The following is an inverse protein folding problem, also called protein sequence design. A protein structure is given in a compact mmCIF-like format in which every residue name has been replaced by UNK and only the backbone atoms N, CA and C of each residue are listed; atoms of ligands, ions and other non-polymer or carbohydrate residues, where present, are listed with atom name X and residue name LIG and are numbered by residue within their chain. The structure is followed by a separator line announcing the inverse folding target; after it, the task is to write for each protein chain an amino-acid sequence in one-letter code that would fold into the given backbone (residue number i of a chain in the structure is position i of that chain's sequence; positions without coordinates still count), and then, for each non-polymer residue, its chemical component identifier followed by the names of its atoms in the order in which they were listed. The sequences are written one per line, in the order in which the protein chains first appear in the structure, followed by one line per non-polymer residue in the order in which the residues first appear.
data_IF_736765360202
#
_entry.id   IF_736765360202
#
_cell.length_a   1.000
_cell.length_b   1.000
_cell.length_c   1.000
_cell.angle_alpha   90.00
_cell.angle_beta   90.00
_cell.angle_gamma   90.00
#
_symmetry.space_group_name_H-M   'P 1'
#
loop_
_entity.id
_entity.type
_entity.pdbx_description
1 polymer ?
#
# COMPACT_ATOMS: atom_id res chain seq x y z
N UNK A 1 -11.30 7.60 -3.48
CA UNK A 1 -11.14 9.51 -2.99
C UNK A 1 -11.08 9.45 -1.79
N UNK A 2 -10.16 9.92 -1.36
CA UNK A 2 -9.54 9.99 0.01
C UNK A 2 -11.12 10.11 1.33
N UNK A 3 -11.77 10.14 1.79
CA UNK A 3 -12.66 10.35 3.02
C UNK A 3 -12.07 12.07 3.38
N UNK A 4 -11.61 12.79 3.20
CA UNK A 4 -11.54 14.15 4.22
C UNK A 4 -11.56 14.99 3.25
N UNK A 5 -12.29 15.27 2.06
CA UNK A 5 -13.13 16.15 1.46
C UNK A 5 -14.25 16.61 1.85
N UNK A 6 -14.65 16.38 3.51
CA UNK A 6 -15.71 17.45 3.82
C UNK A 6 -15.45 18.03 5.29
N UNK A 7 -15.56 19.41 4.93
CA UNK A 7 -15.44 19.95 6.28
C UNK A 7 -15.85 19.24 7.47
N UNK A 8 -15.17 19.22 8.88
CA UNK A 8 -15.62 18.48 9.95
C UNK A 8 -16.72 19.64 11.19
N UNK A 9 -18.20 19.04 11.28
CA UNK A 9 -19.20 19.53 11.73
C UNK A 9 -19.48 18.94 13.03
N UNK A 10 -19.26 18.58 13.85
CA UNK A 10 -19.85 17.89 15.04
C UNK A 10 -21.43 18.75 15.36
N UNK A 11 -22.37 17.83 15.59
CA UNK A 11 -23.26 18.31 16.61
C UNK A 11 -23.28 17.41 18.22
N UNK A 12 -24.10 17.72 18.70
CA UNK A 12 -23.89 16.91 19.92
C UNK A 12 -24.61 15.93 20.51
N UNK A 13 -23.96 14.81 21.26
CA UNK A 13 -24.38 13.44 21.69
C UNK A 13 -25.91 13.38 22.02
N UNK A 14 -27.06 12.79 21.62
CA UNK A 14 -27.44 12.04 22.44
C UNK A 14 -27.38 10.67 22.71
N UNK A 15 -27.62 10.77 23.94
CA UNK A 15 -27.79 9.36 24.96
C UNK A 15 -29.01 8.91 25.32
N UNK A 16 -29.09 7.13 24.68
CA UNK A 16 -30.12 6.25 25.27
C UNK A 16 -29.88 5.28 25.60
N UNK A 17 -30.18 4.77 26.99
CA UNK A 17 -29.31 3.61 27.51
C UNK A 17 -31.14 2.63 27.57
N UNK A 18 -30.66 1.42 27.60
CA UNK A 18 -31.15 0.25 27.48
C UNK A 18 -30.58 -0.99 27.90
N UNK A 19 -30.97 -2.32 28.55
CA UNK A 19 -30.64 -2.74 29.73
C UNK A 19 -29.60 -3.89 29.63
N UNK A 20 -28.59 -4.50 30.40
CA UNK A 20 -27.87 -5.98 30.39
C UNK A 20 -28.88 -6.84 29.91
N UNK A 21 -28.21 -8.02 29.17
CA UNK A 21 -28.44 -9.50 29.48
C UNK A 21 -27.54 -10.09 29.69
N UNK A 22 -27.42 -10.72 30.60
CA UNK A 22 -25.94 -11.48 30.94
C UNK A 22 -26.37 -13.24 30.59
N UNK A 23 -25.12 -13.79 29.97
CA UNK A 23 -24.94 -15.46 29.55
C UNK A 23 -23.47 -15.80 29.68
N UNK A 24 -23.72 -16.84 30.75
CA UNK A 24 -22.44 -17.77 31.26
C UNK A 24 -21.78 -18.08 30.16
N UNK A 25 -20.40 -18.06 30.33
CA UNK A 25 -19.87 -18.83 31.54
C UNK A 25 -19.73 -20.03 31.04
N UNK A 26 -18.33 -20.06 30.26
CA UNK A 26 -17.59 -21.49 30.22
C UNK A 26 -15.99 -21.41 30.16
N UNK A 27 -15.22 -21.51 31.39
CA UNK A 27 -14.48 -21.37 31.75
C UNK A 27 -13.07 -23.06 30.60
N UNK A 28 -12.28 -22.13 30.02
CA UNK A 28 -11.10 -23.07 29.12
C UNK A 28 -10.20 -22.36 29.96
N UNK A 29 -9.08 -23.77 30.50
CA UNK A 29 -8.09 -23.99 31.12
C UNK A 29 -7.00 -23.49 30.64
N UNK A 30 -6.52 -22.48 31.35
CA UNK A 30 -4.76 -22.26 30.93
C UNK A 30 -4.21 -23.51 31.71
N UNK A 31 -2.67 -23.99 30.90
CA UNK A 31 -2.10 -24.80 31.07
C UNK A 31 -1.91 -25.46 29.59
N UNK A 32 -0.51 -25.24 29.53
CA UNK A 32 0.65 -25.17 28.50
C UNK A 32 0.83 -24.00 27.45
N UNK A 33 1.33 -23.09 28.02
CA UNK A 33 2.35 -22.12 27.68
C UNK A 33 3.72 -22.33 27.75
N UNK A 34 4.59 -22.79 27.09
CA UNK A 34 6.22 -22.99 27.49
C UNK A 34 6.61 -21.46 27.76
N UNK A 35 7.42 -21.27 29.12
CA UNK A 35 8.19 -20.49 28.85
C UNK A 35 8.73 -19.55 27.70
N UNK A 36 8.31 -18.69 27.40
CA UNK A 36 8.91 -17.48 26.36
C UNK A 36 10.08 -16.80 27.87
N UNK A 37 11.20 -17.33 27.20
CA UNK A 37 12.44 -16.28 27.58
C UNK A 37 12.42 -14.82 27.34
N UNK A 38 12.43 -14.20 28.01
CA UNK A 38 12.23 -12.39 27.90
C UNK A 38 13.35 -12.11 26.52
N UNK A 39 12.50 -12.61 25.41
CA UNK A 39 13.43 -12.52 23.87
C UNK A 39 13.38 -10.98 23.82
N UNK A 40 14.91 -10.02 23.41
CA UNK A 40 14.85 -9.11 22.87
C UNK A 40 14.11 -8.62 21.93
N UNK A 41 13.70 -7.69 21.34
CA UNK A 41 12.45 -7.29 20.28
C UNK A 41 12.81 -7.59 19.43
N UNK A 42 12.58 -8.87 18.48
CA UNK A 42 12.46 -9.59 17.55
C UNK A 42 13.25 -8.24 16.08
N UNK A 43 13.39 -7.00 16.01
CA UNK A 43 13.26 -6.03 15.06
C UNK A 43 14.45 -4.74 15.88
N UNK A 44 14.50 -4.90 17.23
CA UNK A 44 15.27 -3.76 17.45
C UNK A 44 16.70 -3.65 16.36
N UNK A 45 17.24 -4.78 16.42
CA UNK A 45 18.54 -4.83 15.62
C UNK A 45 18.48 -4.00 14.46
N UNK A 46 17.45 -4.16 13.56
CA UNK A 46 16.94 -3.47 12.14
C UNK A 46 16.89 -2.44 12.74
N UNK A 47 16.77 -1.37 13.54
CA UNK A 47 16.82 0.05 13.68
C UNK A 47 18.45 0.94 13.54
N UNK A 48 19.32 -0.14 14.12
CA UNK A 48 20.51 0.08 13.99
C UNK A 48 21.05 1.09 13.02
N UNK A 49 21.37 2.29 13.05
CA UNK A 49 21.87 3.35 11.90
C UNK A 49 20.89 3.64 10.59
N UNK A 50 19.98 3.61 10.84
CA UNK A 50 18.75 3.70 10.21
C UNK A 50 18.66 5.14 10.67
N UNK A 51 18.67 6.31 9.77
CA UNK A 51 17.92 7.61 9.60
C UNK A 51 16.57 7.65 9.23
N UNK A 52 15.91 6.64 9.30
CA UNK A 52 14.35 6.31 9.55
C UNK A 52 13.85 5.37 10.46
N UNK A 53 12.58 4.93 10.58
CA UNK A 53 12.90 4.24 11.58
C UNK A 53 11.56 3.89 12.06
N UNK A 54 10.06 4.77 11.61
CA UNK A 54 8.75 5.37 11.22
C UNK A 54 7.95 3.62 10.56
N UNK A 55 8.80 2.65 10.18
CA UNK A 55 8.42 1.73 9.01
C UNK A 55 8.97 0.59 9.93
N UNK A 56 9.30 0.52 10.96
CA UNK A 56 9.83 -0.62 12.01
C UNK A 56 8.53 -0.99 12.77
N UNK A 57 8.18 -2.46 12.56
CA UNK A 57 6.99 -3.40 13.15
C UNK A 57 6.93 -2.84 14.94
N UNK A 58 6.50 -2.28 15.58
CA UNK A 58 6.13 -2.21 17.38
C UNK A 58 5.55 -2.82 17.85
N UNK A 59 6.50 -3.84 18.39
CA UNK A 59 5.77 -5.66 18.57
C UNK A 59 5.53 -4.85 19.89
N UNK A 60 5.66 -3.88 20.41
CA UNK A 60 5.29 -3.69 22.07
C UNK A 60 3.73 -2.88 21.83
N UNK A 61 3.28 -2.46 20.74
CA UNK A 61 1.73 -2.18 20.71
C UNK A 61 1.08 -2.81 20.58
N UNK A 62 -0.20 -2.75 21.61
CA UNK A 62 -0.97 -3.61 22.12
C UNK A 62 -2.43 -2.92 21.58
N UNK A 63 -3.33 -3.49 21.53
CA UNK A 63 -4.93 -2.27 20.80
C UNK A 63 -5.37 -2.26 22.28
N UNK A 64 -5.89 -1.15 22.63
CA UNK A 64 -6.92 -0.96 23.44
C UNK A 64 -8.39 -1.74 23.86
N UNK A 65 -8.33 -2.33 24.86
CA UNK A 65 -8.90 -2.85 25.16
C UNK A 65 -10.89 -2.53 25.49
N UNK A 66 -11.88 -3.21 25.09
CA UNK A 66 -13.25 -2.45 25.60
C UNK A 66 -14.01 -3.09 23.84
N UNK A 67 -15.06 -2.02 23.90
CA UNK A 67 -15.81 -1.85 22.34
C UNK A 67 -14.98 -1.63 21.76
N UNK A 68 -15.26 -2.07 20.26
CA UNK A 68 -14.79 -1.04 18.97
C UNK A 68 -15.67 0.06 18.54
N UNK A 69 -15.36 1.17 18.24
CA UNK A 69 -16.54 1.91 18.03
C UNK A 69 -16.81 1.33 16.62
N UNK A 70 -18.12 2.08 16.25
CA UNK A 70 -19.29 1.58 15.64
C UNK A 70 -18.55 2.02 14.09
N UNK A 71 -18.71 1.19 12.70
CA UNK A 71 -18.18 1.42 11.86
C UNK A 71 -19.06 2.36 11.03
N UNK A 72 -18.32 3.47 10.20
CA UNK A 72 -19.10 5.27 10.11
C UNK A 72 -18.97 4.51 8.33
N UNK A 73 -20.26 4.81 7.60
CA UNK A 73 -20.09 4.39 6.07
C UNK A 73 -19.76 5.78 5.50
N UNK A 74 -18.91 6.19 4.34
CA UNK A 74 -18.86 7.10 3.33
C UNK A 74 -19.62 6.90 2.36
N UNK A 75 -20.52 6.97 2.21
CA UNK A 75 -21.35 6.74 0.83
C UNK A 75 -20.78 7.51 -0.38
N UNK A 76 -20.48 8.84 0.11
CA UNK A 76 -19.78 9.18 -1.56
C UNK A 76 -18.98 8.58 -2.03
N UNK A 77 -18.22 7.72 -0.68
CA UNK A 77 -16.76 6.77 -1.50
C UNK A 77 -17.47 5.39 -2.43
N UNK A 78 -18.33 4.66 -1.66
CA UNK A 78 -19.27 3.82 -1.41
C UNK A 78 -19.38 4.04 -2.87
N UNK A 79 -20.17 4.69 -3.54
CA UNK A 79 -21.39 4.77 -5.15
C UNK A 79 -19.82 5.34 -5.77
N UNK A 80 -19.16 6.37 -5.72
CA UNK A 80 -18.05 6.64 -6.68
C UNK A 80 -17.04 5.06 -7.34
N UNK A 81 -17.23 4.10 -5.98
CA UNK A 81 -16.38 3.35 -5.95
C UNK A 81 -17.25 2.13 -7.04
N UNK A 82 -18.37 1.68 -6.55
CA UNK A 82 -19.40 0.75 -7.28
C UNK A 82 -19.24 1.17 -8.82
N UNK A 83 -19.42 3.06 -9.37
CA UNK A 83 -19.52 3.64 -10.19
C UNK A 83 -18.53 3.33 -11.45
N UNK A 84 -17.48 3.14 -10.56
CA UNK A 84 -16.09 3.01 -11.44
C UNK A 84 -16.08 1.67 -11.77
N UNK A 85 -15.97 0.72 -11.09
CA UNK A 85 -15.93 -0.73 -11.00
C UNK A 85 -17.15 -1.13 -12.41
N UNK A 86 -18.17 -0.82 -12.38
CA UNK A 86 -19.28 -0.78 -13.28
C UNK A 86 -18.50 -0.41 -14.22
N UNK A 87 -18.09 0.94 -14.32
CA UNK A 87 -17.58 1.23 -15.83
C UNK A 87 -16.47 0.74 -16.72
N UNK A 88 -15.53 0.41 -15.49
CA UNK A 88 -14.37 -0.88 -15.82
C UNK A 88 -15.19 -1.79 -16.12
N UNK A 89 -16.11 -2.94 -15.66
CA UNK A 89 -16.54 -4.21 -15.87
C UNK A 89 -17.44 -3.52 -17.70
N UNK A 90 -17.85 -2.73 -17.99
CA UNK A 90 -18.49 -2.20 -19.07
C UNK A 90 -17.48 -2.18 -20.17
N UNK A 91 -16.39 -1.70 -19.96
CA UNK A 91 -15.25 -1.81 -20.65
C UNK A 91 -14.55 -2.50 -21.07
N UNK A 92 -14.20 -3.88 -20.39
CA UNK A 92 -13.88 -4.95 -20.65
C UNK A 92 -14.32 -5.51 -21.86
N UNK A 93 -15.74 -5.42 -22.25
CA UNK A 93 -16.68 -6.15 -23.33
C UNK A 93 -16.32 -5.16 -24.62
N UNK A 94 -16.40 -3.60 -24.27
CA UNK A 94 -15.38 -2.59 -25.63
C UNK A 94 -14.31 -2.81 -26.01
N UNK A 95 -13.15 -3.76 -25.58
CA UNK A 95 -11.86 -4.06 -25.73
C UNK A 95 -11.85 -4.49 -26.98
N UNK A 96 -12.80 -5.58 -27.67
CA UNK A 96 -12.56 -5.97 -29.01
C UNK A 96 -12.84 -5.08 -30.37
N UNK A 97 -13.35 -3.68 -29.60
CA UNK A 97 -14.14 -2.41 -29.97
C UNK A 97 -12.87 -1.73 -30.63
N UNK A 98 -11.89 -1.78 -29.33
CA UNK A 98 -11.02 -0.55 -29.22
C UNK A 98 -9.50 -1.00 -29.95
N UNK A 99 -8.98 0.40 -30.20
CA UNK A 99 -7.81 -0.35 -31.41
C UNK A 99 -6.75 -0.62 -30.29
N UNK A 100 -5.85 -1.09 -31.02
CA UNK A 100 -4.77 -1.86 -30.21
C UNK A 100 -3.57 -0.61 -29.66
N UNK A 101 -3.56 0.51 -30.42
CA UNK A 101 -2.79 1.69 -29.85
C UNK A 101 -3.06 2.25 -28.84
N UNK A 102 -4.62 2.01 -28.46
CA UNK A 102 -5.21 2.15 -26.91
C UNK A 102 -4.67 1.62 -26.23
N UNK A 103 -5.15 0.23 -26.58
CA UNK A 103 -4.58 -0.97 -25.29
C UNK A 103 -3.24 -0.82 -25.10
N UNK A 104 -2.28 -0.51 -26.13
CA UNK A 104 -1.06 -0.37 -25.59
C UNK A 104 -0.59 0.51 -24.65
N UNK A 105 -1.25 2.18 -24.88
CA UNK A 105 -1.09 3.16 -24.35
C UNK A 105 -1.54 2.71 -22.96
N UNK A 106 -2.81 2.07 -22.66
CA UNK A 106 -3.09 1.81 -21.54
C UNK A 106 -2.71 1.05 -20.99
N UNK A 107 -1.50 0.12 -21.55
CA UNK A 107 -0.87 -0.94 -20.81
C UNK A 107 0.50 0.29 -20.36
N UNK A 108 1.15 0.97 -20.94
CA UNK A 108 2.24 1.97 -21.12
C UNK A 108 1.83 2.88 -19.73
N UNK A 109 0.88 3.47 -19.77
CA UNK A 109 -0.19 4.32 -18.42
C UNK A 109 0.11 3.35 -17.21
N UNK A 110 -0.74 2.12 -17.47
CA UNK A 110 -0.46 1.37 -16.61
C UNK A 110 0.72 0.86 -15.16
N UNK A 111 1.74 0.55 -16.15
CA UNK A 111 3.48 0.54 -16.32
C UNK A 111 3.64 1.73 -15.47
N UNK A 112 3.62 2.82 -15.83
CA UNK A 112 4.05 3.98 -15.30
C UNK A 112 3.41 4.30 -13.93
N UNK A 113 1.89 4.25 -14.14
CA UNK A 113 1.38 4.58 -12.79
C UNK A 113 1.85 3.36 -11.92
N UNK A 114 2.40 2.13 -12.06
CA UNK A 114 2.44 1.58 -11.19
C UNK A 114 3.50 2.12 -10.23
N UNK A 115 4.59 1.87 -11.03
CA UNK A 115 6.09 2.39 -10.88
C UNK A 115 6.06 3.70 -9.83
N UNK A 116 5.06 4.85 -10.12
CA UNK A 116 4.97 5.91 -9.37
C UNK A 116 4.63 5.48 -8.09
N UNK A 117 3.77 4.13 -7.58
CA UNK A 117 3.51 3.84 -6.12
C UNK A 117 4.50 3.15 -6.01
N UNK A 118 5.14 2.33 -6.47
CA UNK A 118 6.36 1.13 -6.06
C UNK A 118 7.38 1.71 -5.97
N UNK A 119 8.06 2.50 -7.51
CA UNK A 119 9.53 3.08 -6.97
C UNK A 119 9.00 4.22 -5.68
N UNK A 120 8.30 5.08 -6.32
CA UNK A 120 8.15 6.38 -5.73
C UNK A 120 7.46 6.26 -4.22
N UNK A 121 6.43 6.05 -4.36
CA UNK A 121 5.18 6.33 -3.17
C UNK A 121 5.96 5.28 -2.08
N UNK A 122 6.15 3.82 -2.47
CA UNK A 122 6.57 3.12 -1.80
C UNK A 122 7.99 3.04 -1.02
N UNK A 123 8.93 2.66 -2.22
CA UNK A 123 10.01 2.49 -1.60
C UNK A 123 11.11 3.48 -1.43
N UNK A 124 10.58 4.65 -2.10
CA UNK A 124 11.69 6.13 -2.19
C UNK A 124 11.18 6.76 -1.13
N UNK A 125 9.32 7.52 -0.99
CA UNK A 125 9.53 7.74 0.31
C UNK A 125 9.01 7.35 1.13
N UNK A 126 8.20 6.33 1.61
CA UNK A 126 7.65 5.48 2.52
C UNK A 126 8.38 5.28 3.41
N UNK A 127 9.51 4.30 2.77
CA UNK A 127 10.49 3.32 3.24
C UNK A 127 12.17 4.16 3.50
N UNK A 128 12.25 4.88 2.24
CA UNK A 128 13.72 5.86 2.39
C UNK A 128 15.00 4.95 1.52
N UNK A 129 14.08 3.90 0.83
CA UNK A 129 15.14 2.27 0.42
C UNK A 129 16.55 2.80 -0.66
N UNK A 130 15.91 3.98 -1.23
CA UNK A 130 17.27 4.57 -2.12
C UNK A 130 16.92 6.27 -1.81
N UNK A 131 18.20 6.73 -2.71
CA UNK A 131 18.25 8.00 -2.97
C UNK A 131 17.93 8.48 -4.32
N UNK A 132 16.99 9.01 -4.55
CA UNK A 132 16.30 9.65 -6.56
C UNK A 132 17.32 11.38 -6.29
N UNK A 133 17.80 11.10 -7.69
CA UNK A 133 17.79 12.62 -8.15
C UNK A 133 16.48 13.38 -8.22
N UNK A 134 16.89 15.08 -8.69
CA UNK A 134 15.94 15.93 -8.63
C UNK A 134 14.40 15.45 -9.88
N UNK A 135 15.15 15.10 -11.26
CA UNK A 135 14.35 14.77 -11.84
C UNK A 135 13.94 13.26 -12.13
N UNK A 136 13.89 12.39 -11.22
CA UNK A 136 13.47 11.13 -11.21
C UNK A 136 12.48 11.43 -10.06
N UNK A 137 12.83 11.82 -9.63
CA UNK A 137 11.52 12.31 -8.00
C UNK A 137 10.50 13.00 -8.88
N UNK A 138 10.59 14.19 -9.61
CA UNK A 138 9.97 14.64 -10.67
C UNK A 138 9.07 13.70 -11.32
N UNK A 139 9.90 12.69 -11.95
CA UNK A 139 8.83 12.03 -12.37
C UNK A 139 8.26 10.65 -12.06
N UNK A 140 8.77 10.53 -10.74
CA UNK A 140 7.99 9.37 -10.40
C UNK A 140 6.77 10.12 -9.66
N UNK A 141 7.02 11.68 -9.04
CA UNK A 141 5.75 12.39 -8.25
C UNK A 141 4.45 12.72 -9.68
N UNK A 142 4.90 12.85 -10.71
CA UNK A 142 4.14 12.83 -11.59
C UNK A 142 3.38 11.38 -12.26
N UNK A 143 4.33 10.02 -11.99
CA UNK A 143 3.91 8.67 -12.36
C UNK A 143 3.03 8.54 -11.09
N UNK A 144 3.21 8.77 -10.14
CA UNK A 144 1.77 8.90 -8.26
C UNK A 144 1.09 9.54 -8.90
N UNK A 145 0.86 10.34 -9.59
CA UNK A 145 -0.44 11.39 -9.54
C UNK A 145 -1.46 10.61 -10.84
N UNK A 146 -0.45 9.89 -11.74
CA UNK A 146 -1.29 9.51 -12.96
C UNK A 146 -1.89 8.10 -12.03
N UNK A 147 -1.68 7.55 -10.92
CA UNK A 147 -2.07 6.16 -10.51
C UNK A 147 -3.61 7.16 -9.22
N UNK A 148 -3.76 7.96 -9.32
CA UNK A 148 -4.60 8.42 -8.37
C UNK A 148 -4.86 7.36 -7.06
N UNK A 149 -3.88 7.13 -5.97
CA UNK A 149 -3.78 6.47 -4.78
C UNK A 149 -3.91 7.28 -3.46
N UNK A 150 -4.19 9.13 -3.40
CA UNK A 150 -3.90 9.79 -2.68
C UNK A 150 -2.07 10.98 -3.07
N UNK A 151 -2.34 11.63 -2.01
CA UNK A 151 -0.76 12.16 -2.55
C UNK A 151 0.44 11.82 -1.73
N UNK A 152 1.60 12.00 -2.01
CA UNK A 152 2.67 11.03 -1.51
C UNK A 152 2.42 11.21 -0.17
N UNK A 153 2.31 12.20 0.28
CA UNK A 153 2.80 12.58 2.05
C UNK A 153 1.36 11.86 2.63
N UNK A 154 0.17 11.86 2.10
CA UNK A 154 -1.12 10.86 3.14
C UNK A 154 -0.49 9.59 2.68
N UNK A 155 0.11 8.72 1.32
CA UNK A 155 0.40 7.32 1.24
C UNK A 155 1.44 7.29 2.20
N UNK A 156 2.76 7.86 2.42
CA UNK A 156 3.67 7.18 3.05
C UNK A 156 3.50 7.49 4.86
N UNK A 157 2.38 8.16 5.21
CA UNK A 157 1.91 8.43 6.57
C UNK A 157 0.76 6.93 6.78
N UNK A 158 0.08 6.65 6.06
CA UNK A 158 -0.68 5.80 6.42
C UNK A 158 0.40 4.68 6.01
N UNK A 159 0.90 4.24 5.00
CA UNK A 159 1.69 2.96 4.61
C UNK A 159 3.04 3.06 5.90
N UNK A 160 3.81 4.19 6.54
CA UNK A 160 4.41 4.30 7.53
C UNK A 160 3.78 3.30 9.07
N UNK A 161 1.98 3.77 9.25
CA UNK A 161 1.79 3.50 10.03
C UNK A 161 0.94 1.84 9.91
N UNK A 162 0.82 1.31 8.76
CA UNK A 162 0.78 0.14 8.36
C UNK A 162 1.47 -1.14 9.18
N UNK A 163 2.95 -0.28 8.50
CA UNK A 163 4.12 -0.94 8.96
C UNK A 163 4.53 -1.03 9.93
N UNK A 164 4.52 0.19 10.80
CA UNK A 164 4.48 0.40 12.27
C UNK A 164 3.24 -0.30 12.74
N UNK A 165 2.14 -0.43 12.80
CA UNK A 165 1.24 -1.07 13.64
C UNK A 165 0.45 -2.52 12.97
N UNK A 166 1.08 -3.54 12.37
CA UNK A 166 0.23 -4.01 10.86
C UNK A 166 -0.58 -5.19 12.02
N UNK A 167 -1.56 -5.36 11.51
CA UNK A 167 -2.87 -6.14 11.93
C UNK A 167 -3.83 -5.91 13.54
N UNK A 168 -3.34 -4.35 13.45
CA UNK A 168 -4.52 -3.80 14.82
C UNK A 168 -5.53 -2.78 13.86
N UNK A 169 -5.78 -2.05 15.27
CA UNK A 169 -6.86 -0.84 14.92
C UNK A 169 -6.18 0.17 14.42
N UNK A 170 -4.84 0.38 14.58
CA UNK A 170 -3.57 1.55 14.20
C UNK A 170 -3.54 1.68 12.62
N UNK A 171 -3.33 0.08 11.97
CA UNK A 171 -3.11 -0.02 10.43
C UNK A 171 -4.43 0.03 9.79
N UNK A 172 -4.31 1.20 8.93
CA UNK A 172 -5.49 1.82 7.86
C UNK A 172 -5.95 0.64 7.22
N UNK A 173 -5.55 -0.09 6.84
CA UNK A 173 -6.06 -1.53 6.35
C UNK A 173 -6.13 -3.17 6.89
N UNK A 174 -5.97 -3.06 8.27
CA UNK A 174 -6.07 -3.92 8.84
C UNK A 174 -6.76 -5.30 8.29
N UNK A 175 -5.63 -5.99 7.92
CA UNK A 175 -6.04 -7.53 7.68
C UNK A 175 -6.93 -8.30 8.31
N UNK A 176 -6.71 -8.26 9.54
CA UNK A 176 -7.05 -9.16 10.61
C UNK A 176 -9.07 -8.73 10.88
N UNK A 177 -9.35 -7.58 9.99
CA UNK A 177 -10.70 -7.61 9.83
C UNK A 177 -11.62 -8.20 8.43
N UNK A 178 -10.75 -9.25 7.77
CA UNK A 178 -10.79 -9.71 6.73
C UNK A 178 -10.50 -9.05 4.99
N UNK A 179 -10.35 -10.30 3.98
CA UNK A 179 -10.37 -9.78 3.02
C UNK A 179 -11.26 -8.21 2.32
N UNK A 180 -12.19 -8.04 2.39
CA UNK A 180 -13.33 -7.24 1.96
C UNK A 180 -12.74 -6.05 2.83
N UNK A 181 -12.48 -5.47 3.81
CA UNK A 181 -11.97 -4.71 4.43
C UNK A 181 -10.50 -4.23 4.22
N UNK A 182 -9.74 -5.11 3.70
CA UNK A 182 -8.29 -4.60 3.91
C UNK A 182 -7.92 -4.47 2.29
N UNK A 183 -8.78 -4.88 1.36
CA UNK A 183 -9.21 -4.99 -0.12
C UNK A 183 -9.20 -3.18 -0.46
N UNK A 184 -10.92 -3.36 -0.18
CA UNK A 184 -11.69 -1.88 -0.04
C UNK A 184 -12.36 -1.19 0.90
N UNK A 185 -12.73 -2.29 1.67
CA UNK A 185 -14.00 -1.54 2.53
C UNK A 185 -13.12 -0.56 3.81
N UNK A 186 -12.28 -0.41 3.40
CA UNK A 186 -10.93 0.24 4.22
C UNK A 186 -11.16 2.02 4.14
N UNK A 187 -11.51 2.28 2.63
CA UNK A 187 -11.60 3.65 1.66
C UNK A 187 -13.03 3.54 1.82
N UNK A 188 -14.15 3.11 1.88
CA UNK A 188 -15.33 3.30 2.09
C UNK A 188 -16.09 3.68 3.40
N UNK A 189 -14.88 3.42 4.67
CA UNK A 189 -15.30 4.04 5.94
C UNK A 189 -14.52 5.31 6.62
N UNK A 190 -14.91 5.40 7.62
CA UNK A 190 -14.06 6.30 8.23
C UNK A 190 -12.69 5.59 8.51
N UNK A 191 -11.54 6.02 8.88
CA UNK A 191 -10.58 5.60 9.60
C UNK A 191 -10.92 5.59 10.98
N UNK A 192 -10.28 4.20 11.95
CA UNK A 192 -10.25 4.27 13.46
C UNK A 192 -9.76 5.13 13.80
N UNK A 193 -10.29 5.70 15.12
CA UNK A 193 -9.60 6.76 15.91
C UNK A 193 -8.39 6.38 16.16
N UNK A 194 -7.39 5.11 16.61
CA UNK A 194 -6.29 5.08 16.56
C UNK A 194 -5.36 4.83 15.52
N UNK A 195 -6.10 5.07 14.05
CA UNK A 195 -5.03 5.17 12.96
C UNK A 195 -4.82 6.93 12.58
N UNK A 196 -5.76 7.33 13.23
CA UNK A 196 -5.37 9.14 13.35
C UNK A 196 -4.61 9.65 14.46
N UNK A 197 -4.49 8.84 15.91
CA UNK A 197 -3.93 9.20 16.74
C UNK A 197 -2.25 8.76 16.41
N UNK A 198 -2.23 7.32 15.99
CA UNK A 198 -0.80 6.72 15.74
C UNK A 198 0.17 7.28 14.75
N UNK A 199 -0.88 7.64 13.64
CA UNK A 199 -0.05 8.42 12.30
C UNK A 199 0.15 9.58 12.89
N UNK A 200 -0.31 10.31 14.14
CA UNK A 200 0.25 12.18 13.60
C UNK A 200 1.61 11.58 15.01
N UNK A 201 1.95 10.74 16.13
CA UNK A 201 2.98 10.27 15.97
C UNK A 201 4.52 9.52 15.49
N UNK A 202 3.99 9.51 14.07
CA UNK A 202 5.05 8.97 13.33
C UNK A 202 5.83 10.61 12.74
N UNK A 203 6.92 10.57 12.24
CA UNK A 203 8.35 11.23 11.81
C UNK A 203 7.92 11.20 10.60
N UNK A 204 6.93 12.45 9.82
CA UNK A 204 7.11 12.97 8.29
C UNK A 204 8.04 14.13 8.53
N UNK A 205 8.77 14.51 9.20
CA UNK A 205 10.01 15.65 8.58
C UNK A 205 10.80 15.70 7.40
N UNK A 206 11.03 14.25 6.65
CA UNK A 206 11.99 13.91 5.97
C UNK A 206 10.41 14.38 4.73
N UNK A 207 9.55 14.04 4.35
CA UNK A 207 8.11 14.15 3.70
C UNK A 207 8.17 15.77 3.08
N UNK A 208 8.00 16.50 4.68
CA UNK A 208 7.48 17.84 4.56
C UNK A 208 8.77 18.66 3.94
N UNK A 209 10.14 18.50 4.38
CA UNK A 209 11.12 18.74 3.83
C UNK A 209 11.54 18.42 1.78
N UNK A 210 10.63 17.88 1.34
CA UNK A 210 10.55 17.61 0.01
C UNK A 210 9.68 18.07 -0.30
N UNK A 211 10.93 19.28 -1.48
CA UNK A 211 9.76 20.25 -1.82
C UNK A 211 9.11 19.41 -2.83
N UNK A 212 9.37 18.84 -3.92
CA UNK A 212 8.23 18.07 -4.69
C UNK A 212 7.11 17.05 -4.17
N UNK A 213 7.25 16.51 -3.33
CA UNK A 213 6.65 15.91 -2.29
C UNK A 213 4.85 16.81 -2.26
N UNK A 214 5.60 17.99 -1.27
CA UNK A 214 4.88 19.28 -0.78
C UNK A 214 4.18 19.84 -2.04
N UNK A 215 4.82 19.88 -3.50
CA UNK A 215 4.26 20.40 -4.17
C UNK A 215 3.34 19.69 -5.05
N UNK A 216 3.32 17.90 -5.11
CA UNK A 216 2.65 17.49 -5.55
C UNK A 216 1.20 17.56 -5.07
N UNK A 217 1.64 17.48 -3.04
CA UNK A 217 0.54 17.59 -2.04
C UNK A 217 -0.49 18.64 -2.60
N UNK A 218 0.21 20.08 -2.88
CA UNK A 218 -0.60 21.81 -2.88
C UNK A 218 -1.77 21.01 -4.22
N UNK A 219 -1.07 20.65 -5.23
CA UNK A 219 -1.70 20.79 -6.91
C UNK A 219 -2.26 19.45 -6.97
N UNK A 220 -2.25 18.32 -5.88
CA UNK A 220 -2.65 17.34 -6.39
C UNK A 220 -4.24 17.22 -6.74
N UNK A 221 -5.82 17.72 -6.68
CA UNK A 221 -6.33 17.85 -7.05
C UNK A 221 -6.37 18.21 -8.88
N UNK A 222 -5.86 19.12 -9.02
CA UNK A 222 -5.57 19.46 -10.34
C UNK A 222 -4.38 18.44 -11.27
N UNK A 223 -3.32 18.00 -10.73
CA UNK A 223 -2.93 16.95 -11.19
C UNK A 223 -3.42 15.86 -11.64
N UNK A 224 -4.53 15.17 -10.51
CA UNK A 224 -4.70 14.12 -10.59
C UNK A 224 -5.96 14.05 -11.85
N UNK A 225 -6.45 14.93 -12.17
CA UNK A 225 -7.81 15.14 -13.41
C UNK A 225 -6.92 15.06 -14.22
N UNK A 226 -6.02 16.06 -14.42
CA UNK A 226 -4.67 15.69 -15.74
C UNK A 226 -4.91 14.58 -16.19
N UNK A 227 -3.78 14.06 -15.10
CA UNK A 227 -2.57 12.71 -15.65
C UNK A 227 -3.96 11.63 -15.44
N UNK A 228 -4.82 11.45 -14.44
CA UNK A 228 -5.47 9.82 -13.92
C UNK A 228 -6.38 10.13 -15.23
N UNK A 229 -6.93 10.88 -15.78
CA UNK A 229 -8.13 10.95 -16.68
C UNK A 229 -7.68 11.55 -17.69
N UNK A 230 -7.59 12.67 -17.33
CA UNK A 230 -7.85 13.71 -19.12
C UNK A 230 -6.86 13.24 -20.22
N UNK A 231 -5.36 13.26 -19.71
CA UNK A 231 -4.62 12.76 -20.52
C UNK A 231 -4.84 11.58 -20.92
N UNK A 232 -4.85 10.35 -20.20
CA UNK A 232 -5.08 9.35 -21.16
C UNK A 232 -5.87 9.01 -21.60
N UNK A 233 -7.12 9.89 -21.91
CA UNK A 233 -8.43 9.42 -22.55
C UNK A 233 -8.14 10.98 -23.97
N UNK A 234 -7.78 11.79 -23.35
CA UNK A 234 -7.14 12.83 -25.07
C UNK A 234 -6.16 12.35 -25.76
N UNK A 235 -5.10 11.12 -25.48
CA UNK A 235 -3.96 11.02 -26.26
C UNK A 235 -4.54 9.97 -27.78
N UNK A 236 -5.43 9.06 -27.05
CA UNK A 236 -6.10 7.81 -28.08
C UNK A 236 -6.88 8.71 -29.26
N UNK A 237 -7.49 9.45 -28.27
CA UNK A 237 -8.71 9.71 -28.87
C UNK A 237 -8.35 11.04 -30.11
N UNK A 238 -7.06 11.92 -29.58
CA UNK A 238 -6.75 12.97 -30.29
C UNK A 238 -5.70 12.16 -31.95
N UNK A 239 -5.08 11.37 -31.25
CA UNK A 239 -3.29 11.32 -31.75
C UNK A 239 -3.52 10.20 -33.05
N UNK A 240 -4.56 8.64 -33.09
CA UNK A 240 -5.01 8.06 -33.16
C UNK A 240 -6.24 7.78 -33.88
N UNK A 241 -7.45 8.52 -34.05
CA UNK A 241 -8.68 8.72 -33.75
C UNK A 241 -9.20 7.59 -33.31
N UNK A 242 -8.88 6.99 -32.06
CA UNK A 242 -10.24 6.27 -30.80
C UNK A 242 -11.18 7.21 -30.72
N UNK A 243 -12.50 6.62 -30.51
CA UNK A 243 -13.80 6.88 -30.35
C UNK A 243 -13.21 7.47 -29.12
N UNK A 244 -13.79 9.10 -28.61
CA UNK A 244 -14.10 9.43 -26.82
C UNK A 244 -14.16 8.23 -26.01
N UNK A 245 -14.89 7.86 -26.15
CA UNK A 245 -16.02 6.88 -25.19
C UNK A 245 -15.01 5.58 -24.92
N UNK A 246 -14.12 5.06 -25.91
CA UNK A 246 -13.45 4.03 -25.78
C UNK A 246 -11.96 4.29 -25.05
N UNK A 247 -11.49 5.62 -25.75
CA UNK A 247 -10.36 6.25 -24.69
C UNK A 247 -10.48 6.17 -23.63
N UNK A 248 -11.59 7.00 -22.96
CA UNK A 248 -12.45 7.04 -21.68
C UNK A 248 -12.05 6.03 -20.71
N UNK A 249 -13.16 4.75 -20.91
CA UNK A 249 -13.52 3.65 -20.58
C UNK A 249 -12.65 2.60 -20.64
N UNK A 250 -11.24 2.82 -21.63
CA UNK A 250 -10.31 1.69 -21.19
C UNK A 250 -9.05 2.34 -20.97
N UNK A 251 -8.67 3.08 -21.60
CA UNK A 251 -6.99 3.81 -21.14
C UNK A 251 -7.13 4.67 -19.64
N UNK A 252 -8.43 4.79 -19.53
CA UNK A 252 -8.60 5.90 -18.06
C UNK A 252 -9.29 5.18 -16.93
N UNK A 253 -10.08 4.48 -17.47
CA UNK A 253 -11.69 3.79 -16.46
C UNK A 253 -10.66 2.37 -16.01
N UNK A 254 -10.84 1.77 -17.14
CA UNK A 254 -10.41 0.09 -16.60
C UNK A 254 -8.81 0.13 -16.14
N UNK A 255 -7.95 1.05 -17.00
CA UNK A 255 -6.34 1.12 -16.66
C UNK A 255 -6.63 1.40 -14.97
N UNK A 256 -7.67 2.50 -14.35
CA UNK A 256 -7.60 2.89 -13.13
C UNK A 256 -7.78 2.12 -12.06
N UNK A 257 -8.79 1.42 -12.58
CA UNK A 257 -9.63 -0.18 -11.69
C UNK A 257 -8.42 -1.20 -11.93
N UNK A 258 -7.44 -1.66 -13.11
CA UNK A 258 -6.33 -2.74 -12.86
C UNK A 258 -5.49 -2.02 -11.64
N UNK A 259 -5.31 -0.65 -11.98
CA UNK A 259 -4.16 -0.40 -11.38
C UNK A 259 -4.71 -0.42 -9.43
N UNK A 260 -5.66 -0.02 -9.05
CA UNK A 260 -6.10 -0.07 -7.95
C UNK A 260 -6.08 -1.47 -7.22
N UNK A 261 -6.82 -2.28 -7.82
CA UNK A 261 -7.39 -3.79 -7.57
C UNK A 261 -6.10 -4.25 -7.57
N UNK A 262 -4.74 -4.12 -8.24
CA UNK A 262 -2.94 -4.53 -8.65
C UNK A 262 -2.53 -3.97 -7.28
N UNK A 263 -2.79 -3.11 -6.60
CA UNK A 263 -2.49 -2.82 -5.15
C UNK A 263 -2.99 -2.92 -4.32
N UNK A 264 -4.28 -3.18 -3.79
CA UNK A 264 -4.97 -3.39 -2.85
C UNK A 264 -4.99 -5.28 -2.88
N UNK A 265 -4.64 -6.12 -3.77
CA UNK A 265 -4.11 -7.35 -3.54
C UNK A 265 -3.14 -7.33 -2.56
N UNK A 266 -1.87 -6.20 -2.58
CA UNK A 266 -0.90 -6.46 -1.46
C UNK A 266 -1.73 -6.48 -0.29
N UNK A 267 -2.43 -5.54 0.03
CA UNK A 267 -2.97 -5.42 1.56
C UNK A 267 -3.72 -6.44 1.83
N UNK A 268 -4.48 -7.36 1.00
CA UNK A 268 -5.33 -7.98 1.31
C UNK A 268 -4.86 -9.36 0.98
N UNK A 269 -4.81 -9.98 -0.17
CA UNK A 269 -4.20 -11.33 -0.86
C UNK A 269 -2.75 -11.31 -0.10
N UNK A 270 -1.95 -10.58 -0.28
CA UNK A 270 -0.16 -10.34 0.37
C UNK A 270 -0.13 -10.58 1.71
N UNK A 271 -1.74 -10.41 2.87
CA UNK A 271 -1.85 -10.60 4.10
C UNK A 271 -2.19 -12.08 4.44
N UNK A 272 -2.95 -12.36 3.43
CA UNK A 272 -3.79 -14.01 3.84
C UNK A 272 -3.35 -14.73 3.14
N UNK A 273 -2.84 -15.00 2.05
CA UNK A 273 -2.84 -16.52 1.21
C UNK A 273 -0.92 -16.22 0.48
N UNK A 274 -0.47 -17.30 0.61
CA UNK A 274 1.19 -17.56 0.31
C UNK A 274 1.76 -17.95 1.82
N UNK A 275 2.93 -17.86 1.44
CA UNK A 275 3.92 -18.21 2.37
C UNK A 275 4.74 -17.59 3.45
N UNK A 276 5.31 -17.86 4.54
CA UNK A 276 6.05 -16.76 5.28
C UNK A 276 7.17 -17.32 5.74
N UNK A 277 8.22 -17.12 4.47
CA UNK A 277 9.71 -17.93 4.60
C UNK A 277 10.99 -17.55 5.53
N UNK A 278 10.58 -16.08 6.15
CA UNK A 278 11.47 -14.95 6.66
C UNK A 278 11.10 -14.91 7.86
N UNK A 279 9.68 -14.45 8.46
CA UNK A 279 9.08 -14.55 9.70
C UNK A 279 7.12 -14.80 9.68
N UNK A 280 7.17 -15.88 10.31
CA UNK A 280 5.91 -17.09 10.45
C UNK A 280 5.04 -15.89 11.71
N UNK A 281 5.56 -14.91 12.55
CA UNK A 281 5.00 -14.41 13.58
C UNK A 281 4.34 -13.10 13.12
N UNK A 282 4.41 -12.67 12.01
CA UNK A 282 3.43 -11.89 11.32
C UNK A 282 2.49 -12.32 10.09
N UNK A 283 1.30 -11.35 9.41
CA UNK A 283 0.42 -11.87 8.50
C UNK A 283 1.40 -11.95 7.29
N UNK A 284 2.15 -10.61 6.75
CA UNK A 284 2.12 -10.82 5.32
C UNK A 284 3.12 -11.68 4.73
N UNK A 285 2.82 -12.44 3.62
CA UNK A 285 3.33 -13.59 2.89
C UNK A 285 3.88 -13.38 1.57
N UNK A 286 4.27 -13.86 1.31
CA UNK A 286 4.83 -13.94 -0.13
C UNK A 286 4.04 -15.21 -0.92
N UNK A 287 3.46 -14.05 -2.00
CA UNK A 287 2.19 -14.25 -3.15
C UNK A 287 2.45 -14.26 -4.76
N UNK A 288 2.76 -15.04 -5.19
CA UNK A 288 3.44 -15.12 -6.48
C UNK A 288 2.48 -14.21 -7.67
N UNK A 289 1.06 -14.49 -7.24
CA UNK A 289 0.08 -13.93 -8.29
C UNK A 289 0.37 -12.49 -7.90
N UNK A 290 0.11 -11.79 -6.37
CA UNK A 290 0.84 -10.67 -5.97
C UNK A 290 1.97 -9.87 -6.97
N UNK A 291 2.96 -10.89 -7.11
CA UNK A 291 4.42 -10.22 -7.59
C UNK A 291 4.04 -9.71 -8.85
N UNK A 292 3.04 -10.50 -9.54
CA UNK A 292 2.91 -10.31 -11.19
C UNK A 292 1.95 -9.11 -11.46
N UNK A 293 0.68 -9.09 -10.30
CA UNK A 293 -0.26 -7.81 -10.54
C UNK A 293 0.00 -6.11 -9.98
N UNK A 294 1.23 -6.82 -8.87
CA UNK A 294 1.79 -5.24 -8.76
C UNK A 294 3.22 -5.46 -8.47
N UNK A 295 3.85 -5.57 -9.69
CA UNK A 295 5.26 -4.77 -10.00
C UNK A 295 6.57 -5.54 -9.49
N UNK A 296 6.20 -6.55 -8.28
CA UNK A 296 7.17 -7.03 -7.81
C UNK A 296 6.79 -7.36 -6.27
N UNK A 297 6.14 -6.18 -5.86
CA UNK A 297 5.67 -6.04 -4.26
C UNK A 297 4.63 -7.21 -3.42
N UNK A 298 4.70 -8.00 -4.16
CA UNK A 298 4.31 -9.34 -3.61
C UNK A 298 5.06 -10.54 -2.95
N UNK A 299 6.05 -10.03 -2.78
CA UNK A 299 7.04 -10.56 -1.86
C UNK A 299 7.08 -9.81 -0.77
N UNK A 300 5.62 -9.79 0.31
CA UNK A 300 5.42 -9.19 0.97
C UNK A 300 5.85 -9.80 2.49
N UNK A 301 6.57 -10.99 2.89
CA UNK A 301 6.70 -11.52 3.97
C UNK A 301 8.23 -10.79 4.03
N UNK A 302 8.68 -11.34 3.39
CA UNK A 302 10.33 -10.35 3.08
C UNK A 302 10.17 -9.03 3.44
N UNK A 303 9.06 -8.15 2.77
CA UNK A 303 9.10 -6.58 2.58
C UNK A 303 8.61 -6.32 4.30
N UNK A 304 7.82 -7.07 4.72
CA UNK A 304 7.48 -6.59 6.16
C UNK A 304 8.42 -7.10 6.83
N UNK A 305 9.35 -8.12 7.13
CA UNK A 305 10.31 -8.38 7.83
C UNK A 305 11.91 -7.59 7.64
N UNK A 306 11.61 -6.71 6.17
CA UNK A 306 12.99 -6.50 5.78
C UNK A 306 12.33 -4.52 5.24
N UNK A 307 11.62 -4.27 5.78
CA UNK A 307 11.10 -2.62 5.00
C UNK A 307 11.93 -2.08 4.52
N UNK A 308 13.41 -1.46 4.90
CA UNK A 308 14.14 -0.63 4.60
C UNK A 308 15.11 -1.20 3.08
N UNK A 309 14.58 -2.70 2.41
CA UNK A 309 15.57 -3.43 1.53
C UNK A 309 14.89 -2.46 0.30
N UNK A 310 15.62 -1.88 -0.45
CA UNK A 310 14.96 -1.06 -1.96
C UNK A 310 14.49 -2.02 -2.81
N UNK A 311 14.79 -3.72 -3.00
CA UNK A 311 14.14 -4.68 -3.92
C UNK A 311 13.00 -5.08 -3.42
N UNK A 312 12.26 -4.79 -2.05
CA UNK A 312 11.20 -5.62 -1.24
C UNK A 312 11.29 -7.05 -1.61
N UNK A 313 12.22 -7.71 -1.69
CA UNK A 313 12.53 -9.33 -2.09
C UNK A 313 14.05 -9.54 -2.05
N UNK A 314 14.20 -10.99 -1.43
CA UNK A 314 15.63 -11.55 -1.89
C UNK A 314 16.11 -11.46 -3.08
N UNK A 315 15.39 -12.01 -4.18
CA UNK A 315 15.17 -12.05 -5.43
C UNK A 315 16.06 -10.61 -6.52
N UNK A 316 15.94 -9.40 -5.94
CA UNK A 316 16.15 -8.78 -6.68
C UNK A 316 15.12 -8.33 -7.61
N UNK A 317 16.22 -8.24 -8.76
CA UNK A 317 15.46 -8.35 -10.20
C UNK A 317 14.19 -9.35 -10.44
N UNK A 318 14.81 -10.50 -9.69
CA UNK A 318 13.73 -11.49 -10.80
C UNK A 318 12.16 -11.68 -10.29
N UNK A 319 11.18 -11.82 -11.53
CA UNK A 319 9.92 -11.16 -11.22
C UNK A 319 9.71 -10.18 -10.65
N UNK A 320 10.69 -8.65 -10.41
CA UNK A 320 10.25 -7.46 -9.84
C UNK A 320 10.89 -6.56 -10.69
N UNK A 321 9.70 -6.09 -11.20
CA UNK A 321 10.28 -4.53 -12.20
C UNK A 321 9.98 -3.93 -12.14
N UNK A 322 10.07 -3.37 -10.48
CA UNK A 322 10.08 -1.92 -10.37
C UNK A 322 11.79 -1.97 -9.42
N UNK A 323 12.32 -3.31 -9.50
CA UNK A 323 13.69 -3.17 -8.75
C UNK A 323 14.49 -2.85 -10.04
N UNK A 324 13.86 -3.72 -11.03
CA UNK A 324 14.66 -4.18 -12.50
C UNK A 324 14.80 -2.26 -13.06
N UNK A 325 13.71 -1.68 -12.86
CA UNK A 325 14.00 0.15 -13.01
C UNK A 325 14.63 0.71 -12.25
N UNK A 326 14.86 0.77 -11.08
CA UNK A 326 15.57 1.33 -9.76
C UNK A 326 16.76 1.10 -10.01
N UNK A 327 16.88 -0.32 -10.54
CA UNK A 327 18.76 -0.28 -11.52
C UNK A 327 18.93 0.24 -12.06
N UNK A 328 18.02 0.35 -13.67
CA UNK A 328 18.63 1.01 -14.56
C UNK A 328 18.58 2.75 -13.71
N UNK A 329 17.77 2.74 -13.52
CA UNK A 329 18.42 4.53 -12.45
C UNK A 329 19.37 4.81 -11.77
N UNK A 330 19.69 3.72 -11.14
CA UNK A 330 20.99 3.93 -10.28
C UNK A 330 21.96 3.47 -11.42
N UNK A 331 22.06 2.75 -12.27
CA UNK A 331 23.29 2.81 -13.76
C UNK A 331 23.24 4.07 -14.15
N UNK A 332 22.03 4.93 -14.62
CA UNK A 332 21.88 6.06 -15.37
C UNK A 332 22.44 7.24 -14.30
N UNK A 333 22.57 6.81 -13.00
CA UNK A 333 23.50 8.06 -12.00
C UNK A 333 22.35 8.81 -11.91
N UNK A 334 20.88 8.22 -12.14
CA UNK A 334 19.66 8.95 -11.74
C UNK A 334 18.95 8.57 -10.35
N UNK A 335 19.70 7.56 -9.72
CA UNK A 335 19.52 6.83 -8.28
C UNK A 335 20.72 6.43 -7.83
N UNK A 336 20.82 6.09 -6.26
CA UNK A 336 21.67 6.15 -5.34
C UNK A 336 21.97 5.27 -4.10
N UNK A 337 22.74 5.27 -3.29
CA UNK A 337 22.57 4.83 -2.31
C UNK A 337 21.52 3.42 -1.97
N UNK A 338 21.11 2.68 -2.77
CA UNK A 338 20.14 1.55 -3.19
C UNK A 338 20.62 0.33 -2.21
N UNK A 339 19.48 0.28 -1.09
CA UNK A 339 20.20 -0.49 -0.21
C UNK A 339 19.82 -1.74 -0.08
N UNK A 340 20.68 -2.64 0.92
CA UNK A 340 19.86 -4.24 0.51
C UNK A 340 20.59 -4.63 1.78
N UNK A 341 19.62 -5.71 2.48
CA UNK A 341 20.13 -6.62 3.28
C UNK A 341 20.77 -7.30 3.04
N UNK A 342 22.29 -7.72 3.58
CA UNK A 342 23.13 -8.86 3.41
C UNK A 342 22.77 -10.14 3.60
N UNK A 343 23.26 -11.25 3.14
CA UNK A 343 22.72 -12.42 3.05
C UNK A 343 23.01 -13.49 4.52
N UNK A 344 23.77 -13.08 5.13
CA UNK A 344 23.58 -13.57 6.35
C UNK A 344 22.73 -13.50 7.34
N UNK A 345 22.51 -12.19 7.42
CA UNK A 345 20.79 -11.46 7.95
C UNK A 345 19.71 -12.21 7.57
N UNK A 346 19.56 -12.20 6.19
CA UNK A 346 18.56 -12.66 5.64
C UNK A 346 18.17 -14.47 5.78
N UNK A 347 19.62 -14.91 5.81
CA UNK A 347 19.77 -16.48 5.96
C UNK A 347 19.17 -16.82 7.72
N UNK A 348 20.34 -15.64 8.52
CA UNK A 348 19.77 -16.26 10.50
C UNK A 348 18.30 -15.90 10.85
N UNK A 349 17.83 -14.92 9.87
CA UNK A 349 15.89 -14.45 10.11
C UNK A 349 15.21 -16.03 9.70
N UNK A 350 15.42 -16.42 8.52
CA UNK A 350 14.86 -17.58 7.59
C UNK A 350 14.98 -18.46 8.95
N UNK A 351 16.05 -18.95 9.52
CA UNK A 351 16.56 -19.96 10.42
C UNK A 351 15.25 -19.56 11.82
N UNK A 352 15.85 -18.48 12.18
CA UNK A 352 15.14 -17.71 13.00
C UNK A 352 13.63 -17.90 13.20
N UNK A 353 12.80 -17.09 12.85
CA UNK A 353 11.54 -16.89 12.25
C UNK A 353 11.20 -17.63 11.03
N UNK A 354 11.68 -18.30 9.97
CA UNK A 354 10.52 -18.58 9.19
C UNK A 354 9.99 -19.80 9.40
N UNK A 355 8.78 -20.07 8.41
CA UNK A 355 8.06 -20.98 8.19
C UNK A 355 8.51 -22.52 7.83
N UNK A 356 10.07 -22.49 7.17
CA UNK A 356 10.92 -23.34 6.35
C UNK A 356 10.38 -23.39 4.93
N UNK A 357 9.39 -22.81 4.75
CA UNK A 357 8.90 -23.10 3.16
C UNK A 357 10.45 -22.72 2.23
N UNK A 358 11.19 -22.12 2.42
CA UNK A 358 12.63 -21.25 1.69
C UNK A 358 12.79 -23.07 1.59
N UNK A 359 12.85 -23.80 1.60
CA UNK A 359 13.46 -25.23 1.27
C UNK A 359 12.95 -25.91 -0.05
N UNK A 360 11.82 -25.21 -0.10
CA UNK A 360 10.92 -25.56 -0.82
C UNK A 360 10.64 -24.54 -2.09
N UNK A 361 11.20 -23.65 -2.28
CA UNK A 361 10.70 -22.35 -2.78
C UNK A 361 12.37 -22.07 -3.82
#
# INVERSE_FOLDING_TARGET
MPAHLAPETYPPNFSTAFPHVAQNGVANTEKDRPNMEKDHPVYEDLGAGRGMTDDIFDETYREKTGPKPATVYVWRNIILMGLLHLAALYAIFIIPATKFATLLWGFVYLIISGLGITAGAHRLWSHRSYKASLPLRIGLAIANSMAFQNDIYEWSRDHRAHHKFSETDADPHNASRGFFFSHVGWLLVRKHPDVIEKGKKLDLSDLEADKVVMFQRRYYKISLVILCFFLPTFVPWYFWGETFWNSFLVAAILRYAIILNGTWLVNSAAHIYGNRPYDQRINPRENRLVVFAAFGEGFHNYHHTFPFDYSTSEFGWRWNLTTTFINLMCYLGLASDCKRVDKATVLARKIRTGDGSHKTG
#
